data_IF_707557551326
#
_entry.id   IF_707557551326
#
_cell.length_a   1.000
_cell.length_b   1.000
_cell.length_c   1.000
_cell.angle_alpha   90.00
_cell.angle_beta   90.00
_cell.angle_gamma   90.00
#
_symmetry.space_group_name_H-M   'P 1'
#
loop_
_entity.id
_entity.type
_entity.pdbx_description
1 polymer ?
#
# COMPACT_ATOMS: atom_id res chain seq x y z
N UNK A 1 16.29 -17.12 -50.25
CA UNK A 1 14.66 -16.88 -49.29
C UNK A 1 14.80 -16.96 -47.98
N UNK A 2 15.09 -15.84 -47.26
CA UNK A 2 15.29 -15.58 -45.98
C UNK A 2 13.98 -14.88 -45.22
N UNK A 3 13.04 -15.97 -44.44
CA UNK A 3 12.05 -15.33 -43.87
C UNK A 3 12.44 -14.55 -42.96
N UNK A 4 12.50 -12.98 -42.93
CA UNK A 4 12.97 -12.33 -41.86
C UNK A 4 11.18 -12.75 -40.89
N UNK A 5 11.12 -13.25 -39.52
CA UNK A 5 10.23 -12.83 -38.78
C UNK A 5 10.04 -11.44 -38.20
N UNK A 6 9.55 -10.63 -38.65
CA UNK A 6 9.60 -9.71 -37.57
C UNK A 6 8.50 -9.69 -36.29
N UNK A 7 8.98 -9.76 -35.29
CA UNK A 7 8.20 -9.84 -33.96
C UNK A 7 8.23 -8.34 -33.45
N UNK A 8 6.86 -8.09 -33.76
CA UNK A 8 6.09 -6.88 -33.31
C UNK A 8 5.95 -6.69 -31.93
N UNK A 9 7.24 -5.79 -31.08
CA UNK A 9 6.86 -5.55 -29.46
C UNK A 9 5.69 -4.50 -29.36
N UNK A 10 4.40 -5.29 -29.04
CA UNK A 10 3.01 -4.24 -28.90
C UNK A 10 4.16 -3.88 -27.67
N UNK A 11 3.87 -2.50 -27.50
CA UNK A 11 4.34 -1.49 -26.58
C UNK A 11 3.00 -1.24 -26.57
N UNK A 12 2.37 -1.93 -25.24
CA UNK A 12 1.30 -1.04 -24.56
C UNK A 12 1.40 0.49 -24.11
N UNK A 13 1.07 1.35 -25.30
CA UNK A 13 0.71 2.71 -24.65
C UNK A 13 -0.59 2.72 -24.83
N UNK A 14 -0.98 2.91 -23.23
CA UNK A 14 -2.35 3.20 -22.69
C UNK A 14 -2.77 4.43 -23.53
N UNK A 15 -3.56 4.22 -24.33
CA UNK A 15 -4.84 5.65 -25.06
C UNK A 15 -5.52 5.57 -24.07
N UNK A 16 -5.88 6.45 -23.02
CA UNK A 16 -6.88 6.63 -22.73
C UNK A 16 -7.89 7.72 -23.46
N UNK A 17 -9.03 6.64 -23.92
CA UNK A 17 -10.01 6.76 -25.03
C UNK A 17 -11.15 6.57 -23.89
N UNK A 18 -11.61 7.91 -23.43
CA UNK A 18 -12.84 8.20 -22.53
C UNK A 18 -12.77 8.18 -21.28
N UNK A 19 -11.65 8.07 -20.60
CA UNK A 19 -11.37 8.36 -18.67
C UNK A 19 -11.51 7.08 -18.14
N UNK A 20 -12.24 6.10 -18.73
CA UNK A 20 -12.73 4.94 -18.11
C UNK A 20 -11.47 3.86 -17.54
N UNK A 21 -11.17 3.80 -16.44
CA UNK A 21 -10.92 2.41 -16.11
C UNK A 21 -11.02 0.96 -16.73
N UNK A 22 -11.24 1.00 -18.19
CA UNK A 22 -11.64 -0.34 -18.48
C UNK A 22 -10.62 -1.33 -18.92
N UNK A 23 -9.62 -0.80 -18.98
CA UNK A 23 -8.53 -1.48 -19.13
C UNK A 23 -7.34 -1.57 -18.23
N UNK A 24 -7.76 -1.74 -16.66
CA UNK A 24 -7.17 -1.50 -15.34
C UNK A 24 -7.98 -2.79 -14.66
N UNK A 25 -7.51 -3.63 -14.52
CA UNK A 25 -7.55 -5.43 -13.50
C UNK A 25 -7.42 -4.75 -11.94
N UNK A 26 -8.70 -4.87 -11.17
CA UNK A 26 -8.71 -4.41 -10.10
C UNK A 26 -10.05 -5.39 -9.42
N UNK A 27 -10.72 -5.37 -8.58
CA UNK A 27 -11.80 -6.14 -7.90
C UNK A 27 -12.87 -5.61 -6.91
N UNK A 28 -12.27 -4.73 -6.50
CA UNK A 28 -13.11 -3.60 -5.78
C UNK A 28 -12.67 -2.33 -5.73
N UNK A 29 -13.37 -1.59 -4.67
CA UNK A 29 -13.41 0.11 -4.58
C UNK A 29 -13.70 0.44 -3.37
N UNK A 30 -13.09 1.50 -3.08
CA UNK A 30 -13.97 2.14 -1.61
C UNK A 30 -14.16 3.53 -2.05
N UNK A 31 -15.06 4.02 -1.22
CA UNK A 31 -15.90 5.40 -1.33
C UNK A 31 -16.38 6.52 0.11
N UNK A 32 -16.06 7.09 -0.14
CA UNK A 32 -16.35 8.05 1.15
C UNK A 32 -17.59 9.39 0.64
N UNK A 33 -17.88 9.92 1.60
CA UNK A 33 -18.59 11.49 1.23
C UNK A 33 -18.11 11.84 -0.24
N UNK A 34 -17.03 11.72 -0.62
CA UNK A 34 -16.27 13.12 -1.59
C UNK A 34 -17.03 12.31 -2.88
N UNK A 35 -17.57 10.75 -3.48
CA UNK A 35 -18.15 10.12 -4.47
C UNK A 35 -19.63 10.69 -4.49
N UNK A 36 -19.76 11.36 -2.56
CA UNK A 36 -21.72 12.04 -2.86
C UNK A 36 -22.45 10.73 -3.22
N UNK A 37 -23.71 10.70 -3.87
CA UNK A 37 -24.86 10.07 -4.18
C UNK A 37 -24.17 9.17 -5.80
N UNK A 38 -23.92 8.00 -5.45
CA UNK A 38 -23.38 7.03 -6.81
C UNK A 38 -24.55 6.53 -7.08
N UNK A 39 -24.31 6.41 -9.03
CA UNK A 39 -25.61 5.63 -9.52
C UNK A 39 -24.74 4.13 -9.67
N UNK A 40 -25.30 3.25 -8.23
CA UNK A 40 -25.29 1.98 -8.12
C UNK A 40 -25.52 0.55 -9.89
N UNK A 41 -26.27 1.62 -10.08
CA UNK A 41 -27.04 0.80 -11.24
C UNK A 41 -26.19 0.82 -12.48
N UNK A 42 -25.71 1.63 -12.90
CA UNK A 42 -24.54 1.79 -13.53
C UNK A 42 -23.37 1.24 -13.38
N UNK A 43 -22.73 1.61 -11.96
CA UNK A 43 -21.48 1.22 -11.39
C UNK A 43 -21.26 -0.65 -11.36
N UNK A 44 -22.77 -0.92 -10.87
CA UNK A 44 -22.56 -2.39 -11.67
C UNK A 44 -22.70 -3.48 -12.23
N UNK A 45 -22.60 -2.52 -13.26
CA UNK A 45 -22.53 -3.00 -14.92
C UNK A 45 -20.84 -3.17 -14.94
N UNK A 46 -20.22 -2.92 -14.40
CA UNK A 46 -18.92 -3.20 -14.62
C UNK A 46 -18.50 -4.14 -13.28
N UNK A 47 -17.82 -5.07 -14.14
CA UNK A 47 -17.72 -6.74 -13.29
C UNK A 47 -16.61 -6.72 -12.83
N UNK A 48 -15.74 -5.89 -13.04
CA UNK A 48 -14.24 -5.72 -11.97
C UNK A 48 -14.49 -5.71 -10.63
N UNK A 49 -15.99 -5.00 -9.76
CA UNK A 49 -16.47 -4.38 -8.87
C UNK A 49 -16.70 -5.50 -8.02
N UNK A 50 -16.18 -6.58 -7.18
CA UNK A 50 -17.23 -7.31 -6.35
C UNK A 50 -17.51 -7.11 -5.44
N UNK A 51 -16.74 -5.98 -4.72
CA UNK A 51 -16.89 -5.31 -3.45
C UNK A 51 -16.60 -3.73 -3.63
N UNK A 52 -16.93 -3.49 -2.61
CA UNK A 52 -16.97 -1.63 -1.77
C UNK A 52 -16.80 -1.49 -0.30
N UNK A 53 -15.33 -0.79 -0.12
CA UNK A 53 -15.68 -0.53 1.17
C UNK A 53 -16.48 0.80 0.87
N UNK A 54 -17.18 1.71 2.11
CA UNK A 54 -17.97 2.93 2.12
C UNK A 54 -17.28 3.71 3.52
N UNK A 55 -16.98 4.85 3.60
CA UNK A 55 -16.41 5.56 4.82
C UNK A 55 -17.82 5.59 5.39
N UNK A 56 -18.08 5.04 6.48
CA UNK A 56 -19.21 5.06 7.24
C UNK A 56 -19.12 6.20 8.70
N UNK A 57 -17.74 6.48 9.45
CA UNK A 57 -17.54 7.35 10.22
C UNK A 57 -16.02 7.96 10.55
N UNK A 58 -15.93 8.74 11.62
CA UNK A 58 -14.16 8.93 11.36
C UNK A 58 -14.49 9.65 12.60
N UNK A 59 -13.15 9.14 13.68
CA UNK A 59 -12.91 9.49 15.55
C UNK A 59 -14.27 9.75 15.99
N UNK A 60 -14.42 10.51 16.85
CA UNK A 60 -15.81 10.26 17.99
C UNK A 60 -17.26 10.70 17.46
N UNK A 61 -17.27 11.97 16.62
CA UNK A 61 -18.78 12.31 16.38
C UNK A 61 -18.67 12.50 14.11
N UNK A 62 -18.03 12.50 13.55
CA UNK A 62 -18.21 12.86 12.09
C UNK A 62 -19.34 11.07 11.82
N UNK A 63 -20.25 11.33 11.20
CA UNK A 63 -21.11 10.22 10.38
C UNK A 63 -21.09 10.59 8.88
N UNK A 64 -20.86 9.81 8.26
CA UNK A 64 -20.62 9.95 6.78
C UNK A 64 -22.69 9.97 6.37
N UNK A 65 -23.27 11.29 5.71
CA UNK A 65 -24.42 11.17 5.27
C UNK A 65 -24.38 10.48 3.89
N UNK A 66 -23.72 9.85 3.43
CA UNK A 66 -23.76 9.09 2.21
C UNK A 66 -24.00 7.51 2.26
N UNK A 67 -23.21 7.63 3.47
CA UNK A 67 -22.91 5.93 4.00
C UNK A 67 -24.48 4.81 3.70
N UNK A 68 -25.25 5.59 4.63
CA UNK A 68 -26.63 4.26 4.06
C UNK A 68 -27.12 4.43 2.93
N UNK A 69 -27.57 5.24 1.99
CA UNK A 69 -27.19 5.51 0.56
C UNK A 69 -26.54 4.74 -0.09
N UNK A 70 -25.23 4.78 -0.06
CA UNK A 70 -24.60 3.62 -0.52
C UNK A 70 -24.13 2.12 -0.25
N UNK A 71 -24.18 2.20 0.85
CA UNK A 71 -24.62 0.41 1.49
C UNK A 71 -25.86 -0.34 1.00
N UNK A 72 -26.95 0.43 1.26
CA UNK A 72 -27.84 -0.31 1.12
C UNK A 72 -28.56 -0.30 -0.82
N UNK A 73 -28.02 0.52 -1.92
CA UNK A 73 -28.28 0.76 -3.01
C UNK A 73 -26.99 -0.47 -3.93
N UNK A 74 -25.63 -0.42 -3.22
CA UNK A 74 -24.61 -1.45 -3.56
C UNK A 74 -24.87 -2.65 -3.43
N UNK A 75 -25.41 -3.24 -2.47
CA UNK A 75 -25.96 -4.56 -2.16
C UNK A 75 -27.16 -4.81 -2.99
N UNK A 76 -28.25 -3.89 -3.34
CA UNK A 76 -29.35 -4.13 -4.13
C UNK A 76 -28.70 -4.68 -5.36
N UNK A 77 -27.67 -4.16 -5.99
CA UNK A 77 -27.16 -4.16 -6.99
C UNK A 77 -26.10 -5.72 -6.97
N UNK A 78 -26.22 -6.60 -6.00
CA UNK A 78 -25.27 -7.39 -5.91
C UNK A 78 -23.89 -7.42 -5.23
N UNK A 79 -23.38 -5.90 -5.20
CA UNK A 79 -22.29 -5.60 -4.78
C UNK A 79 -21.61 -6.12 -2.92
N UNK A 80 -20.96 -6.33 -2.89
CA UNK A 80 -20.56 -6.97 -1.25
C UNK A 80 -19.77 -5.70 -0.88
N UNK A 81 -20.89 -5.32 0.21
CA UNK A 81 -20.70 -3.97 1.01
C UNK A 81 -19.81 -4.22 2.93
N UNK A 82 -18.82 -3.20 2.67
CA UNK A 82 -18.25 -3.26 4.20
C UNK A 82 -18.33 -1.82 4.42
N UNK A 83 -17.92 -1.57 6.18
CA UNK A 83 -17.97 0.10 6.64
C UNK A 83 -16.59 -0.08 6.66
N UNK A 84 -15.84 1.76 6.55
CA UNK A 84 -15.04 1.96 7.30
C UNK A 84 -14.68 2.95 8.33
N UNK A 85 -14.10 2.78 9.37
CA UNK A 85 -13.62 4.02 10.25
C UNK A 85 -12.56 4.90 10.10
N UNK A 86 -12.14 5.85 9.80
CA UNK A 86 -11.54 6.48 9.66
C UNK A 86 -10.41 6.92 11.22
N UNK A 87 -9.78 5.95 11.76
CA UNK A 87 -9.56 6.34 13.18
C UNK A 87 -8.74 7.52 13.07
N UNK A 88 -8.85 8.04 14.34
CA UNK A 88 -8.29 9.26 15.42
C UNK A 88 -7.40 9.29 16.44
N UNK A 89 -6.11 8.37 16.73
CA UNK A 89 -5.22 8.19 17.84
C UNK A 89 -5.21 9.16 19.02
N UNK A 90 -5.65 10.48 18.43
CA UNK A 90 -6.03 11.38 19.68
C UNK A 90 -7.56 11.46 20.26
N UNK A 91 -8.22 10.49 19.68
CA UNK A 91 -9.77 10.40 20.17
C UNK A 91 -9.64 9.03 20.77
N UNK A 92 -10.32 8.75 22.51
CA UNK A 92 -10.91 7.81 23.20
C UNK A 92 -11.43 6.73 21.95
N UNK A 93 -10.36 5.15 22.44
CA UNK A 93 -11.35 4.14 21.69
C UNK A 93 -12.58 3.96 21.84
N UNK A 94 -13.11 4.47 22.77
CA UNK A 94 -14.65 4.06 23.31
C UNK A 94 -15.67 5.20 22.90
N UNK A 95 -15.19 6.30 22.47
CA UNK A 95 -16.05 7.28 21.58
C UNK A 95 -16.01 7.03 20.15
N UNK A 96 -14.89 6.29 19.73
CA UNK A 96 -14.80 5.71 17.95
C UNK A 96 -15.57 4.77 17.72
N UNK A 97 -15.38 3.68 19.00
CA UNK A 97 -15.93 2.48 18.68
C UNK A 97 -17.67 2.78 18.90
N UNK A 98 -18.84 3.68 20.23
CA UNK A 98 -19.90 4.34 19.91
C UNK A 98 -20.29 4.69 18.76
N UNK A 99 -18.99 5.68 18.02
CA UNK A 99 -19.44 6.07 16.70
C UNK A 99 -19.74 5.27 15.59
N UNK A 100 -18.65 3.92 15.23
CA UNK A 100 -18.64 3.25 14.72
C UNK A 100 -20.83 2.54 14.57
N UNK A 101 -20.19 2.34 15.73
CA UNK A 101 -21.79 1.22 15.62
C UNK A 101 -23.18 1.45 15.76
N UNK A 102 -22.86 2.96 16.12
CA UNK A 102 -24.13 3.88 15.72
C UNK A 102 -24.53 3.21 14.85
N UNK A 103 -23.47 3.48 13.47
CA UNK A 103 -24.15 3.51 12.27
C UNK A 103 -24.03 2.56 11.33
N UNK A 104 -23.21 1.53 11.66
CA UNK A 104 -22.99 0.58 10.73
C UNK A 104 -23.42 -0.36 11.79
N UNK A 105 -24.70 -1.09 10.66
CA UNK A 105 -25.20 -2.39 12.15
C UNK A 105 -24.57 -3.76 11.16
N UNK A 106 -24.37 -4.78 12.01
CA UNK A 106 -23.91 -6.05 11.75
C UNK A 106 -24.71 -6.88 10.29
N UNK A 107 -26.31 -6.61 10.29
CA UNK A 107 -26.62 -6.90 9.27
C UNK A 107 -26.51 -6.81 7.84
N UNK A 108 -26.15 -5.60 8.08
CA UNK A 108 -25.95 -4.70 6.95
C UNK A 108 -24.18 -5.00 6.08
N UNK A 109 -24.11 -5.54 7.07
CA UNK A 109 -22.40 -5.69 6.29
C UNK A 109 -22.31 -7.52 5.76
N UNK A 110 -21.91 -7.49 4.80
CA UNK A 110 -20.77 -8.07 4.00
C UNK A 110 -19.88 -9.18 4.25
N UNK A 111 -18.88 -7.55 4.44
CA UNK A 111 -17.55 -7.68 4.57
C UNK A 111 -16.87 -7.20 5.56
N UNK A 112 -15.74 -7.75 6.33
CA UNK A 112 -15.19 -7.63 7.79
C UNK A 112 -14.90 -6.23 8.05
N UNK A 113 -15.62 -5.32 9.22
CA UNK A 113 -14.97 -3.67 9.43
C UNK A 113 -13.77 -3.31 9.03
N UNK A 114 -13.26 -2.29 8.48
CA UNK A 114 -12.14 -1.79 7.98
C UNK A 114 -11.65 -0.54 9.19
N UNK A 115 -10.74 -0.57 9.70
CA UNK A 115 -10.02 0.71 10.22
C UNK A 115 -9.24 1.26 9.32
N UNK A 116 -9.19 2.09 9.21
CA UNK A 116 -8.93 2.90 8.54
C UNK A 116 -7.36 3.72 9.45
N UNK A 117 -6.34 3.42 9.43
CA UNK A 117 -5.08 3.96 10.27
C UNK A 117 -3.91 4.89 9.63
N UNK A 118 -4.43 6.25 9.21
CA UNK A 118 -2.86 6.87 8.36
C UNK A 118 -2.39 8.26 8.75
N UNK A 119 -2.68 8.11 10.25
CA UNK A 119 -2.41 9.35 10.90
C UNK A 119 -1.87 8.60 12.27
N UNK A 120 -0.47 9.34 12.63
CA UNK A 120 0.03 8.89 13.78
C UNK A 120 -0.34 9.99 14.83
N UNK A 121 -1.09 10.61 14.89
CA UNK A 121 -1.69 11.05 15.59
C UNK A 121 -0.78 12.50 16.32
N UNK A 122 -0.63 13.48 17.45
CA UNK A 122 0.15 14.34 17.90
C UNK A 122 0.58 14.10 19.54
N UNK A 123 1.73 14.07 19.43
CA UNK A 123 2.18 13.53 20.36
C UNK A 123 2.32 12.36 21.51
N UNK A 124 1.53 11.83 20.21
CA UNK A 124 1.78 9.92 20.71
C UNK A 124 2.51 9.34 20.22
N UNK A 125 3.37 8.28 21.23
CA UNK A 125 4.04 7.55 20.68
C UNK A 125 4.08 6.51 19.67
N UNK A 126 4.87 5.57 19.25
CA UNK A 126 4.68 4.44 18.19
C UNK A 126 3.64 3.47 19.13
N UNK A 127 3.89 3.12 20.18
CA UNK A 127 3.54 2.20 21.11
C UNK A 127 1.98 2.37 21.51
N UNK A 128 1.70 3.69 22.15
CA UNK A 128 0.17 4.25 22.16
C UNK A 128 -0.62 4.33 21.42
N UNK A 129 0.12 4.78 19.56
CA UNK A 129 -0.82 4.56 18.39
C UNK A 129 -1.29 3.15 18.14
N UNK A 130 -0.47 2.25 18.13
CA UNK A 130 -0.37 0.30 18.37
C UNK A 130 -1.43 0.14 19.05
N UNK A 131 -1.31 0.14 20.67
CA UNK A 131 -1.96 0.40 21.84
C UNK A 131 -3.54 0.66 21.47
N UNK A 132 -3.60 1.66 20.68
CA UNK A 132 -5.03 2.14 20.95
C UNK A 132 -5.75 1.86 19.57
N UNK A 133 -5.11 1.41 18.16
CA UNK A 133 -5.18 0.93 17.31
C UNK A 133 -5.83 -0.89 17.47
N UNK A 134 -4.88 -1.73 18.43
CA UNK A 134 -5.28 -2.79 19.01
C UNK A 134 -6.63 -2.78 19.58
N UNK A 135 -6.81 -2.30 20.95
CA UNK A 135 -7.99 -1.67 21.62
C UNK A 135 -9.20 -1.83 20.74
N UNK A 136 -9.07 -1.07 19.41
CA UNK A 136 -10.24 -0.25 18.57
C UNK A 136 -10.34 -1.95 18.02
N UNK A 137 -9.39 -2.49 17.46
CA UNK A 137 -9.56 -4.28 16.46
C UNK A 137 -10.34 -4.78 17.36
N UNK A 138 -9.98 -5.15 18.77
CA UNK A 138 -10.43 -6.36 19.64
C UNK A 138 -11.80 -5.55 19.78
N UNK A 139 -12.57 -4.79 20.40
CA UNK A 139 -13.82 -4.08 20.40
C UNK A 139 -14.45 -4.37 19.05
N UNK A 140 -13.75 -4.18 17.93
CA UNK A 140 -14.13 -4.62 16.75
C UNK A 140 -15.07 -6.00 16.17
N UNK A 141 -13.65 -6.73 17.19
CA UNK A 141 -13.47 -7.98 17.01
C UNK A 141 -15.19 -8.94 17.54
N UNK A 142 -15.03 -8.44 18.91
CA UNK A 142 -15.95 -9.18 19.70
C UNK A 142 -17.10 -8.37 19.45
N UNK A 143 -17.71 -7.23 19.00
CA UNK A 143 -19.25 -7.02 18.32
C UNK A 143 -19.51 -7.55 17.03
N UNK A 144 -18.68 -7.40 16.43
CA UNK A 144 -18.89 -8.11 14.88
C UNK A 144 -18.99 -9.81 14.75
N UNK A 145 -18.14 -10.12 15.77
CA UNK A 145 -17.56 -11.63 15.81
C UNK A 145 -16.52 -11.78 14.30
N UNK A 146 -15.90 -11.19 13.66
CA UNK A 146 -14.93 -11.48 13.25
C UNK A 146 -13.67 -10.36 13.15
N UNK A 147 -12.10 -10.68 12.82
CA UNK A 147 -11.33 -9.64 13.36
C UNK A 147 -11.51 -8.24 11.93
N UNK A 148 -11.26 -7.39 12.18
CA UNK A 148 -11.35 -6.34 11.61
C UNK A 148 -10.04 -6.20 10.23
N UNK A 149 -10.19 -5.91 9.31
CA UNK A 149 -9.23 -5.06 8.37
C UNK A 149 -8.10 -4.19 8.64
N UNK A 150 -7.31 -4.00 8.69
CA UNK A 150 -6.60 -2.52 8.51
C UNK A 150 -5.82 -2.05 7.74
N UNK A 151 -6.39 -0.81 7.07
CA UNK A 151 -6.27 0.09 5.98
C UNK A 151 -5.27 0.57 6.23
N UNK A 152 -3.74 1.10 5.58
CA UNK A 152 -2.67 1.82 6.07
C UNK A 152 -1.79 2.09 4.72
N UNK A 153 -1.40 3.37 4.62
CA UNK A 153 -0.53 3.34 3.56
C UNK A 153 1.06 3.09 3.82
N UNK A 154 1.23 2.26 2.26
CA UNK A 154 3.06 1.55 2.73
C UNK A 154 3.52 2.03 3.61
N UNK A 155 4.10 3.56 3.79
CA UNK A 155 5.45 3.87 4.10
C UNK A 155 4.83 4.00 5.74
N UNK A 156 3.12 3.90 5.91
CA UNK A 156 3.18 4.51 7.14
C UNK A 156 3.06 2.78 7.86
N UNK A 157 2.77 1.92 7.22
CA UNK A 157 2.82 0.31 7.91
C UNK A 157 4.27 0.10 8.16
N UNK A 158 5.24 0.40 7.20
CA UNK A 158 6.44 -0.17 7.35
C UNK A 158 7.39 0.98 8.84
N UNK A 159 6.73 2.07 8.62
CA UNK A 159 7.23 3.41 9.70
C UNK A 159 6.93 2.42 11.12
N UNK A 160 5.15 2.31 11.25
CA UNK A 160 4.75 2.48 12.71
C UNK A 160 4.54 1.07 13.06
N UNK A 161 3.93 0.31 12.09
CA UNK A 161 2.85 -0.50 12.25
C UNK A 161 3.10 -2.48 12.28
N UNK A 162 5.06 -2.05 11.57
CA UNK A 162 5.32 -3.11 11.00
C UNK A 162 5.85 -4.16 12.41
N UNK A 163 5.77 -5.22 12.38
CA UNK A 163 5.64 -6.53 13.54
C UNK A 163 4.87 -6.17 14.64
N UNK A 164 3.78 -5.07 14.49
CA UNK A 164 3.01 -4.70 15.80
C UNK A 164 1.79 -5.38 15.64
N UNK A 165 1.02 -5.22 14.60
CA UNK A 165 -0.26 -6.01 15.25
C UNK A 165 -0.34 -7.05 14.13
N UNK A 166 0.83 -8.24 14.36
CA UNK A 166 0.41 -9.64 14.04
C UNK A 166 -0.78 -10.21 13.57
N UNK A 167 -1.55 -11.10 12.82
CA UNK A 167 -2.72 -11.37 12.65
C UNK A 167 -3.74 -11.03 12.11
N UNK A 168 -3.77 -9.26 11.79
CA UNK A 168 -5.00 -8.53 11.31
C UNK A 168 -4.46 -8.96 9.62
N UNK A 169 -5.98 -9.03 8.80
CA UNK A 169 -6.06 -8.93 7.41
C UNK A 169 -5.35 -7.41 7.02
N UNK A 170 -4.39 -7.49 6.24
CA UNK A 170 -3.98 -5.92 5.91
C UNK A 170 -4.62 -5.28 3.97
N UNK A 171 -4.75 -4.31 4.42
CA UNK A 171 -5.04 -3.33 3.16
C UNK A 171 -4.18 -2.23 3.12
N UNK A 172 -3.43 -2.40 1.59
CA UNK A 172 -2.20 -1.53 1.80
C UNK A 172 -2.57 -0.68 0.65
N UNK A 173 -2.53 0.93 1.30
CA UNK A 173 -2.15 1.61 -0.04
C UNK A 173 -0.95 2.39 -0.52
N UNK A 174 -1.15 1.80 -1.86
CA UNK A 174 0.43 2.04 -2.67
C UNK A 174 -0.31 2.59 -4.01
N UNK A 175 0.02 4.03 -4.37
CA UNK A 175 -0.32 4.21 -5.61
C UNK A 175 0.81 4.01 -6.83
N UNK A 176 0.83 2.78 -7.31
CA UNK A 176 2.10 2.46 -8.22
C UNK A 176 1.88 1.26 -8.90
N UNK A 177 2.87 0.57 -10.24
CA UNK A 177 2.66 -0.28 -10.77
C UNK A 177 3.12 -1.45 -10.18
N UNK A 178 4.02 -1.11 -9.15
CA UNK A 178 5.07 -2.47 -8.43
C UNK A 178 4.10 -2.61 -6.92
N UNK A 179 3.80 -3.67 -6.80
CA UNK A 179 3.05 -4.07 -5.78
C UNK A 179 4.05 -3.85 -3.65
N UNK A 180 3.07 -3.38 -3.22
CA UNK A 180 3.48 -3.17 -1.96
C UNK A 180 4.28 -4.22 -1.53
N UNK A 181 5.83 -3.78 -1.05
CA UNK A 181 6.58 -5.41 0.00
C UNK A 181 6.67 -4.32 1.24
N UNK A 182 6.14 -5.57 1.98
CA UNK A 182 5.95 -4.75 3.37
C UNK A 182 7.11 -5.37 4.46
N UNK A 183 7.82 -4.67 5.26
CA UNK A 183 9.11 -5.21 6.15
C UNK A 183 8.52 -6.19 7.25
N UNK A 184 9.32 -6.76 7.36
CA UNK A 184 9.49 -7.69 8.53
C UNK A 184 8.07 -8.97 7.64
N UNK A 185 7.85 -9.25 6.31
CA UNK A 185 7.57 -10.40 6.10
C UNK A 185 6.02 -10.76 6.08
N UNK A 186 5.67 -9.33 6.62
CA UNK A 186 3.81 -9.29 6.30
C UNK A 186 3.55 -9.61 5.28
N UNK A 187 2.48 -10.47 4.91
CA UNK A 187 1.57 -10.57 3.52
C UNK A 187 0.54 -9.44 4.26
N UNK A 188 0.10 -9.35 2.81
CA UNK A 188 -1.61 -8.00 2.51
C UNK A 188 -2.56 -8.77 1.64
N UNK A 189 -3.69 -8.44 1.99
CA UNK A 189 -4.67 -9.23 1.52
C UNK A 189 -5.48 -8.30 0.00
N UNK A 190 -5.49 -7.23 0.36
CA UNK A 190 -5.75 -5.97 -0.73
C UNK A 190 -4.62 -5.14 -0.99
N UNK A 191 -4.78 -4.52 -1.95
CA UNK A 191 -3.83 -3.33 -2.04
C UNK A 191 -4.75 -2.32 -3.07
N UNK A 192 -4.76 -0.87 -2.67
CA UNK A 192 -5.32 0.09 -3.12
C UNK A 192 -4.06 0.69 -4.01
N UNK A 193 -4.14 0.50 -5.46
CA UNK A 193 -3.00 0.76 -6.34
C UNK A 193 -3.50 2.08 -6.93
N UNK A 194 -4.38 2.61 -7.05
CA UNK A 194 -4.71 4.02 -7.44
C UNK A 194 -5.81 4.97 -6.71
N UNK A 195 -5.55 6.07 -6.95
CA UNK A 195 -6.87 6.95 -6.72
C UNK A 195 -7.45 7.66 -7.51
N UNK A 196 -7.28 7.20 -8.99
CA UNK A 196 -7.74 7.99 -9.93
C UNK A 196 -8.63 6.97 -11.25
N UNK A 197 -9.56 6.41 -10.26
CA UNK A 197 -10.31 5.61 -11.29
C UNK A 197 -11.56 6.27 -11.56
N UNK A 198 -11.71 5.60 -12.94
CA UNK A 198 -12.94 6.06 -13.31
C UNK A 198 -14.08 5.24 -13.49
N UNK A 199 -15.09 5.59 -13.18
CA UNK A 199 -16.44 4.56 -13.14
C UNK A 199 -17.32 4.92 -13.49
N UNK A 200 -17.96 4.44 -14.07
CA UNK A 200 -19.45 4.68 -14.63
C UNK A 200 -20.59 4.72 -13.44
N UNK A 201 -21.33 5.96 -13.01
CA UNK A 201 -22.13 5.73 -12.31
C UNK A 201 -21.17 6.80 -10.71
N UNK A 202 -19.94 7.05 -11.00
CA UNK A 202 -19.41 7.48 -10.21
C UNK A 202 -18.86 8.79 -10.49
N UNK A 203 -18.97 10.24 -10.25
CA UNK A 203 -18.85 11.43 -10.96
C UNK A 203 -17.58 11.83 -10.70
N UNK A 204 -16.92 11.49 -9.71
CA UNK A 204 -15.71 11.92 -9.17
C UNK A 204 -14.54 10.41 -8.93
N UNK A 205 -13.01 10.70 -9.38
CA UNK A 205 -11.94 9.65 -8.96
C UNK A 205 -12.61 8.92 -7.79
N UNK A 206 -11.97 7.94 -8.25
CA UNK A 206 -12.66 6.53 -7.44
C UNK A 206 -11.49 5.82 -6.57
N UNK A 207 -11.26 5.35 -5.76
CA UNK A 207 -9.57 4.32 -5.35
C UNK A 207 -9.98 2.69 -5.75
N UNK A 208 -9.46 2.29 -6.77
CA UNK A 208 -9.05 1.14 -6.80
C UNK A 208 -8.42 0.37 -6.54
N UNK A 209 -8.80 -1.14 -6.04
CA UNK A 209 -8.60 -2.10 -5.65
C UNK A 209 -8.71 -3.76 -5.89
N UNK A 210 -7.39 -4.30 -5.47
CA UNK A 210 -7.14 -5.62 -6.12
C UNK A 210 -6.49 -6.32 -4.75
N UNK A 211 -7.22 -7.92 -4.99
CA UNK A 211 -6.69 -8.80 -3.82
C UNK A 211 -4.68 -9.19 -4.47
N UNK A 212 -4.40 -9.50 -3.20
CA UNK A 212 -2.75 -10.13 -3.23
C UNK A 212 -3.02 -11.47 -4.00
N UNK A 213 -2.38 -12.25 -4.57
CA UNK A 213 -2.33 -13.36 -5.46
C UNK A 213 -2.55 -14.61 -4.27
N UNK A 214 -3.73 -15.04 -4.72
CA UNK A 214 -4.03 -16.43 -3.41
C UNK A 214 -4.77 -15.89 -2.94
N UNK A 215 -5.55 -14.64 -2.88
CA UNK A 215 -6.42 -13.89 -1.91
C UNK A 215 -8.03 -13.91 -2.71
N UNK A 216 -8.77 -13.78 -1.91
CA UNK A 216 -10.27 -13.06 -2.81
C UNK A 216 -11.22 -13.08 -2.22
N UNK A 217 -12.20 -12.87 -2.39
CA UNK A 217 -13.38 -11.97 -1.54
C UNK A 217 -13.80 -12.98 0.05
N UNK A 218 -13.45 -14.50 -0.54
CA UNK A 218 -13.68 -15.09 1.00
C UNK A 218 -12.47 -14.94 1.79
N UNK A 219 -11.79 -13.94 2.07
CA UNK A 219 -10.61 -13.75 3.16
C UNK A 219 -11.21 -12.34 3.48
N UNK A 220 -12.32 -11.66 2.86
CA UNK A 220 -12.39 -9.96 3.64
C UNK A 220 -14.52 -10.53 3.44
N UNK A 221 -14.90 -11.54 3.43
CA UNK A 221 -16.16 -11.99 3.65
C UNK A 221 -16.45 -11.72 5.47
N UNK A 222 -17.64 -11.83 6.11
CA UNK A 222 -17.83 -12.02 7.05
C UNK A 222 -18.20 -13.98 7.29
N UNK A 223 -17.49 -14.01 7.76
CA UNK A 223 -18.48 -16.10 8.26
C UNK A 223 -19.85 -15.89 8.03
N UNK A 224 -19.80 -17.42 7.74
CA UNK A 224 -21.18 -17.40 7.00
C UNK A 224 -21.92 -16.31 6.51
N UNK A 225 -21.93 -15.38 5.62
CA UNK A 225 -22.17 -15.13 4.33
C UNK A 225 -22.03 -15.68 3.16
N UNK A 226 -22.79 -15.79 2.48
CA UNK A 226 -22.33 -16.54 1.20
C UNK A 226 -22.18 -15.25 -0.17
N UNK A 227 -21.64 -15.93 -1.06
CA UNK A 227 -21.22 -14.77 -2.30
C UNK A 227 -22.95 -14.63 -3.04
N UNK A 228 -23.14 -13.41 -3.21
CA UNK A 228 -23.99 -12.95 -3.81
C UNK A 228 -23.70 -13.38 -5.63
N UNK A 229 -24.65 -14.13 -5.90
CA UNK A 229 -24.67 -14.02 -7.50
C UNK A 229 -25.52 -12.77 -7.72
N UNK A 230 -24.89 -12.04 -8.73
CA UNK A 230 -25.43 -10.76 -9.53
C UNK A 230 -26.46 -11.59 -10.35
N UNK A 231 -27.73 -11.45 -9.76
CA UNK A 231 -29.19 -11.68 -10.44
C UNK A 231 -29.28 -9.98 -10.79
N UNK A 232 -29.13 -9.99 -12.42
CA UNK A 232 -30.46 -8.85 -12.84
C UNK A 232 -31.23 -8.63 -12.49
N UNK A 233 -31.24 -7.25 -11.76
CA UNK A 233 -32.65 -6.86 -11.00
C UNK A 233 -33.10 -6.25 -12.55
N UNK A 234 -34.53 -7.26 -12.51
CA UNK A 234 -35.43 -6.74 -13.25
C UNK A 234 -36.62 -5.60 -12.47
N UNK A 235 -36.08 -4.69 -13.84
CA UNK A 235 -37.35 -3.56 -13.27
C UNK A 235 -38.05 -4.09 -12.52
N UNK A 236 -38.51 -3.64 -11.22
CA UNK A 236 -39.49 -3.36 -10.64
C UNK A 236 -40.68 -2.72 -11.34
N UNK A 237 -41.87 -3.03 -12.60
CA UNK A 237 -42.51 -1.81 -12.94
C UNK A 237 -43.40 -2.03 -11.68
N UNK A 238 -43.40 -0.66 -11.02
CA UNK A 238 -44.58 -0.27 -10.69
C UNK A 238 -46.33 -0.63 -11.46
N UNK A 239 -46.70 -1.69 -10.66
CA UNK A 239 -48.29 -2.20 -10.76
C UNK A 239 -49.02 -0.87 -10.72
N UNK A 240 -49.65 -0.30 -11.60
CA UNK A 240 -50.33 0.68 -11.49
C UNK A 240 -51.65 -0.60 -11.06
N UNK A 241 -52.74 0.22 -10.18
CA UNK A 241 -54.24 -0.53 -9.91
C UNK A 241 -55.05 -0.69 -11.29
N UNK A 242 -55.20 -1.32 -11.60
CA UNK A 242 -56.55 -1.41 -12.80
C UNK A 242 -57.63 -0.74 -11.80
N UNK A 243 -58.50 -0.34 -12.67
CA UNK A 243 -59.85 0.03 -11.86
C UNK A 243 -61.00 -1.05 -12.51
N UNK A 244 -61.65 -1.72 -11.17
CA UNK A 244 -62.31 -2.92 -11.82
C UNK A 244 -64.17 -1.88 -11.86
N UNK A 245 -64.34 -2.42 -13.04
CA UNK A 245 -65.72 -2.00 -13.63
C UNK A 245 -66.51 -2.86 -12.61
N UNK A 246 -67.45 -2.14 -11.98
CA UNK A 246 -69.07 -2.06 -11.60
C UNK A 246 -70.04 -2.01 -12.12
N UNK A 247 -70.59 -2.70 -12.63
CA UNK A 247 -71.98 -2.73 -13.63
C UNK A 247 -73.03 -1.91 -12.54
N UNK A 248 -73.87 -0.97 -13.51
CA UNK A 248 -74.49 -0.11 -13.20
C UNK A 248 -76.13 -0.84 -13.17
N UNK A 249 -76.89 -1.31 -12.10
CA UNK A 249 -77.92 -1.54 -12.11
C UNK A 249 -78.98 -0.48 -11.84
N UNK A 250 -79.69 -0.05 -12.56
CA UNK A 250 -80.78 1.37 -12.18
C UNK A 250 -81.42 0.83 -11.17
N UNK A 251 -81.90 1.48 -10.17
CA UNK A 251 -82.65 2.02 -9.06
C UNK A 251 -83.72 3.48 -9.03
N UNK A 252 -84.92 3.39 -9.43
CA UNK A 252 -85.72 4.63 -9.22
C UNK A 252 -85.26 5.43 -8.36
N UNK A 253 -85.45 7.06 -8.21
CA UNK A 253 -85.00 7.99 -6.63
C UNK A 253 -86.37 8.10 -5.74
N UNK A 254 -85.98 7.78 -4.69
CA UNK A 254 -86.98 8.10 -3.87
C UNK A 254 -86.25 9.13 -2.97
N UNK A 255 -87.33 10.04 -2.80
CA UNK A 255 -87.40 11.91 -2.62
C UNK A 255 -86.70 12.24 -1.25
N UNK A 256 -86.47 11.24 -0.63
CA UNK A 256 -85.75 11.08 0.76
C UNK A 256 -84.14 11.06 0.55
N UNK A 257 -83.54 10.69 -0.49
CA UNK A 257 -82.35 10.10 -1.09
C UNK A 257 -81.95 11.52 -1.44
N UNK A 258 -82.45 12.26 -2.02
CA UNK A 258 -82.38 13.42 -2.76
C UNK A 258 -82.27 14.37 -2.00
N UNK A 259 -82.91 14.52 -0.96
CA UNK A 259 -82.33 15.95 0.31
C UNK A 259 -80.76 15.28 0.74
N UNK A 260 -80.89 13.90 1.26
CA UNK A 260 -79.67 13.54 1.91
C UNK A 260 -78.30 14.08 0.89
N UNK A 261 -78.07 13.32 -0.47
CA UNK A 261 -77.37 13.61 -1.38
C UNK A 261 -77.27 15.29 -1.87
N UNK A 262 -78.08 16.25 -1.45
CA UNK A 262 -77.98 17.55 -1.88
C UNK A 262 -76.81 18.13 -0.27
N UNK A 263 -77.57 17.47 0.33
CA UNK A 263 -76.79 18.19 1.90
C UNK A 263 -75.67 17.57 2.07
N UNK A 264 -75.42 15.91 1.31
CA UNK A 264 -73.96 15.34 1.09
C UNK A 264 -73.08 16.25 0.27
N UNK A 265 -73.21 16.36 -1.18
CA UNK A 265 -73.16 17.43 -2.04
C UNK A 265 -72.30 18.90 -1.43
N UNK A 266 -73.60 19.56 -0.78
CA UNK A 266 -72.80 21.08 -0.18
C UNK A 266 -71.81 20.57 1.31
N UNK A 267 -71.86 19.72 1.83
CA UNK A 267 -70.54 19.03 3.02
C UNK A 267 -69.32 18.69 2.06
N UNK A 268 -69.59 18.30 1.25
CA UNK A 268 -68.57 17.33 0.25
C UNK A 268 -67.60 18.65 -0.40
N UNK A 269 -68.48 20.26 -0.91
CA UNK A 269 -67.94 21.05 -1.18
C UNK A 269 -67.29 21.92 -0.39
N UNK A 270 -67.75 22.14 1.03
CA UNK A 270 -67.49 22.94 1.95
C UNK A 270 -65.94 22.11 2.18
N UNK A 271 -65.86 20.98 2.40
CA UNK A 271 -64.49 20.35 2.57
C UNK A 271 -63.81 20.30 1.67
N UNK A 272 -63.97 20.53 0.40
CA UNK A 272 -63.00 20.47 -0.53
C UNK A 272 -62.43 22.36 -0.63
N UNK A 273 -63.09 22.98 -0.44
CA UNK A 273 -62.98 24.32 -0.03
C UNK A 273 -61.91 24.56 1.28
N UNK A 274 -62.57 23.73 2.25
CA UNK A 274 -61.47 24.03 3.67
C UNK A 274 -59.77 23.18 3.29
N UNK A 275 -59.67 21.81 2.52
CA UNK A 275 -58.75 21.10 1.84
C UNK A 275 -57.81 22.14 0.83
N UNK A 276 -58.76 23.02 0.14
CA UNK A 276 -57.71 23.67 -0.99
C UNK A 276 -56.92 24.95 0.19
N UNK A 277 -57.85 25.67 0.92
CA UNK A 277 -57.51 26.27 1.91
C UNK A 277 -55.50 26.01 2.61
N UNK A 278 -56.35 24.47 3.22
CA UNK A 278 -55.24 23.73 3.90
C UNK A 278 -53.57 23.72 2.79
N UNK A 279 -54.24 23.54 1.53
CA UNK A 279 -53.20 23.07 0.63
C UNK A 279 -52.33 24.30 0.35
N UNK A 280 -52.94 25.30 0.05
CA UNK A 280 -52.16 26.60 0.19
C UNK A 280 -51.86 26.86 1.34
N UNK A 281 -52.44 26.93 2.41
CA UNK A 281 -50.92 27.12 3.47
C UNK A 281 -50.33 26.63 3.57
N UNK A 282 -50.35 25.20 3.28
CA UNK A 282 -48.79 24.14 3.38
C UNK A 282 -47.76 24.70 2.23
N UNK A 283 -48.56 24.83 1.31
CA UNK A 283 -48.16 25.33 0.00
C UNK A 283 -46.62 26.35 0.54
N UNK A 284 -47.41 27.82 0.60
CA UNK A 284 -46.50 28.67 1.42
C UNK A 284 -45.57 28.44 2.27
N UNK A 285 -45.66 27.60 3.73
CA UNK A 285 -45.22 27.09 4.38
C UNK A 285 -43.79 26.73 3.55
N UNK A 286 -43.89 25.39 2.99
CA UNK A 286 -42.80 24.91 1.99
C UNK A 286 -41.91 25.73 1.17
N UNK A 287 -42.58 26.87 0.72
CA UNK A 287 -41.56 27.66 -0.07
C UNK A 287 -41.15 28.18 0.95
N UNK A 288 -41.72 29.10 2.29
CA UNK A 288 -40.81 29.93 3.40
C UNK A 288 -39.38 28.48 3.51
N UNK A 289 -40.16 27.31 3.91
CA UNK A 289 -38.43 26.60 4.04
C UNK A 289 -37.99 26.18 2.94
N UNK A 290 -38.38 25.99 2.10
CA UNK A 290 -36.88 26.04 0.67
C UNK A 290 -36.40 27.34 0.91
N UNK A 291 -36.92 28.32 0.77
CA UNK A 291 -35.95 29.71 1.07
C UNK A 291 -34.84 29.79 1.85
N UNK A 292 -35.20 29.10 3.43
CA UNK A 292 -34.55 29.44 4.32
C UNK A 292 -33.43 28.33 4.15
N UNK A 293 -33.47 26.88 3.93
CA UNK A 293 -32.69 26.08 3.11
C UNK A 293 -31.63 26.64 2.25
N UNK A 294 -32.45 27.26 1.47
CA UNK A 294 -31.28 27.71 0.17
C UNK A 294 -30.18 29.02 0.39
N UNK A 295 -30.70 29.56 1.79
CA UNK A 295 -30.10 30.73 2.32
C UNK A 295 -28.89 29.99 3.00
N UNK A 296 -29.36 29.09 3.84
CA UNK A 296 -28.44 28.54 5.01
C UNK A 296 -27.93 27.63 4.05
N UNK A 297 -27.63 27.19 2.99
CA UNK A 297 -27.11 25.93 1.86
C UNK A 297 -25.57 27.25 1.22
N UNK A 298 -25.79 28.64 0.50
CA UNK A 298 -24.96 29.59 0.32
C UNK A 298 -24.52 29.74 1.70
N UNK A 299 -24.67 29.93 2.87
CA UNK A 299 -23.67 30.70 3.56
C UNK A 299 -22.94 29.30 3.72
N UNK A 300 -23.37 28.35 4.42
CA UNK A 300 -22.52 27.28 4.62
C UNK A 300 -21.52 26.76 3.26
N UNK A 301 -21.73 27.50 1.87
CA UNK A 301 -20.68 26.98 0.90
C UNK A 301 -19.91 28.36 0.97
N UNK A 302 -20.20 29.21 1.24
CA UNK A 302 -19.27 30.01 1.52
C UNK A 302 -18.51 30.25 2.64
N UNK A 303 -19.02 29.74 3.65
CA UNK A 303 -17.60 29.13 5.06
C UNK A 303 -16.77 28.30 4.58
N UNK A 304 -17.24 26.99 3.75
CA UNK A 304 -16.52 26.14 3.33
C UNK A 304 -15.43 26.88 2.52
N UNK A 305 -16.10 27.49 1.43
CA UNK A 305 -14.81 27.82 0.32
C UNK A 305 -13.78 28.61 1.30
N UNK A 306 -13.99 29.46 2.60
CA UNK A 306 -13.11 30.08 2.58
C UNK A 306 -12.24 29.56 3.94
N UNK A 307 -12.76 27.99 4.39
CA UNK A 307 -12.10 27.26 4.91
C UNK A 307 -11.26 26.83 4.13
N UNK A 308 -11.12 26.10 2.34
CA UNK A 308 -10.77 25.59 2.05
C UNK A 308 -9.35 26.46 1.43
N UNK A 309 -9.65 27.51 0.97
CA UNK A 309 -8.63 28.76 0.67
C UNK A 309 -7.46 28.96 1.71
N UNK A 310 -7.95 28.76 3.10
CA UNK A 310 -6.90 28.86 4.35
C UNK A 310 -6.44 27.47 4.65
N UNK A 311 -6.85 26.42 4.19
CA UNK A 311 -6.09 25.08 4.18
C UNK A 311 -5.61 25.00 3.10
N UNK A 312 -5.34 25.61 1.84
CA UNK A 312 -4.55 25.42 0.65
C UNK A 312 -3.47 26.67 1.06
N UNK A 313 -3.61 27.36 1.74
CA UNK A 313 -2.62 28.65 1.89
C UNK A 313 -1.64 27.92 2.80
N UNK A 314 -2.25 27.46 4.22
CA UNK A 314 -1.40 26.59 5.45
C UNK A 314 -0.61 25.35 4.43
N UNK A 315 -1.28 24.36 3.28
CA UNK A 315 -0.66 23.52 3.04
C UNK A 315 0.49 24.06 1.83
N UNK A 316 0.43 24.97 1.20
CA UNK A 316 1.18 25.46 0.49
C UNK A 316 2.70 26.28 1.02
N UNK A 317 2.23 26.79 2.72
CA UNK A 317 3.52 26.92 3.68
C UNK A 317 4.33 26.10 4.06
N UNK A 318 3.33 24.82 4.63
CA UNK A 318 4.06 23.11 4.75
C UNK A 318 5.06 23.10 3.68
N UNK A 319 4.14 22.64 2.42
CA UNK A 319 4.80 22.42 1.07
C UNK A 319 6.33 23.10 1.51
N UNK A 320 6.68 24.59 1.37
CA UNK A 320 7.80 25.25 1.07
C UNK A 320 8.78 25.33 2.07
N UNK A 321 7.71 24.81 3.35
CA UNK A 321 9.15 24.71 4.91
C UNK A 321 9.44 23.00 4.49
N UNK A 322 8.80 22.00 4.17
CA UNK A 322 9.54 20.74 3.75
C UNK A 322 10.64 20.91 2.82
N UNK A 323 10.17 21.52 1.77
CA UNK A 323 11.20 21.53 0.48
C UNK A 323 12.46 22.68 0.66
N UNK A 324 12.24 23.10 1.78
CA UNK A 324 13.75 23.94 2.33
C UNK A 324 14.65 23.08 3.20
N UNK A 325 13.58 22.35 3.92
CA UNK A 325 14.69 20.93 4.82
C UNK A 325 15.15 19.94 4.07
N UNK A 326 14.18 19.54 3.10
CA UNK A 326 14.96 18.21 1.89
C UNK A 326 16.11 19.12 1.16
N UNK A 327 16.36 19.98 0.92
CA UNK A 327 17.45 20.80 0.41
C UNK A 327 18.30 21.08 1.28
N UNK A 328 18.53 21.20 2.55
CA UNK A 328 19.02 21.63 3.40
C UNK A 328 19.80 20.10 4.13
N UNK A 329 18.91 18.65 3.86
CA UNK A 329 19.34 17.36 4.00
C UNK A 329 20.09 17.07 2.91
N UNK A 330 19.56 17.16 1.60
CA UNK A 330 20.63 16.90 0.68
C UNK A 330 22.17 17.94 0.80
N UNK A 331 22.14 18.84 1.26
CA UNK A 331 23.43 19.66 1.32
C UNK A 331 24.41 18.97 2.56
N UNK A 332 23.74 18.75 3.44
CA UNK A 332 24.55 17.79 4.25
C UNK A 332 25.13 16.23 3.96
N UNK A 333 24.48 15.93 3.44
CA UNK A 333 24.72 14.39 3.19
C UNK A 333 25.24 14.57 2.02
N UNK A 334 25.58 15.64 0.77
CA UNK A 334 26.50 15.78 -0.17
C UNK A 334 27.75 16.64 0.67
N UNK A 335 27.93 16.84 1.86
CA UNK A 335 29.08 17.01 2.54
C UNK A 335 29.56 15.57 3.33
N UNK A 336 29.07 15.30 3.76
CA UNK A 336 29.19 14.02 4.43
C UNK A 336 29.97 12.92 3.41
N UNK A 337 28.87 12.84 2.58
CA UNK A 337 30.08 12.01 1.10
C UNK A 337 30.77 12.78 0.58
N UNK A 338 31.34 13.84 0.39
CA UNK A 338 32.50 14.39 -0.18
C UNK A 338 33.35 14.27 0.82
N UNK A 339 33.37 14.30 2.29
CA UNK A 339 34.47 14.19 3.37
C UNK A 339 34.71 12.43 3.27
N UNK A 340 34.31 11.65 3.30
CA UNK A 340 33.76 10.41 3.52
C UNK A 340 34.75 9.70 2.40
N UNK A 341 34.45 10.50 0.75
CA UNK A 341 35.49 10.05 -0.31
C UNK A 341 36.74 10.70 -0.42
N UNK A 342 37.20 11.64 0.33
CA UNK A 342 38.17 12.17 0.70
C UNK A 342 39.45 11.55 2.02
N UNK A 343 38.51 11.46 3.11
CA UNK A 343 38.45 9.47 3.76
C UNK A 343 39.53 8.81 2.99
N UNK A 344 38.06 7.71 2.02
CA UNK A 344 38.75 6.98 1.12
C UNK A 344 39.79 7.11 0.69
N UNK A 345 40.25 8.01 -0.37
CA UNK A 345 41.03 8.66 -1.20
C UNK A 345 42.45 8.43 -0.31
N UNK A 346 42.71 8.84 0.74
CA UNK A 346 43.73 9.60 1.69
C UNK A 346 44.02 7.82 2.46
N UNK A 347 42.99 7.05 2.85
CA UNK A 347 43.15 5.61 2.98
C UNK A 347 43.94 4.58 1.66
N UNK A 348 43.36 4.96 0.93
CA UNK A 348 44.06 4.58 -0.11
C UNK A 348 45.49 4.70 -0.84
N UNK A 349 45.53 6.00 -0.73
CA UNK A 349 47.08 6.69 -0.82
C UNK A 349 47.81 5.97 -0.01
N UNK A 350 47.82 6.06 1.49
CA UNK A 350 48.62 5.68 2.31
C UNK A 350 48.48 3.96 2.16
N UNK A 351 47.60 3.02 2.01
CA UNK A 351 47.98 1.61 1.37
C UNK A 351 48.89 1.68 0.48
N UNK A 352 48.94 2.25 -0.64
CA UNK A 352 49.91 2.37 -1.91
C UNK A 352 51.27 2.32 -1.54
N UNK A 353 51.58 3.58 -0.60
CA UNK A 353 53.13 3.64 0.24
C UNK A 353 53.36 2.48 0.56
N UNK A 354 52.52 2.27 1.78
CA UNK A 354 52.95 0.92 2.55
C UNK A 354 53.10 -0.09 1.32
N UNK A 355 52.45 -0.30 0.36
CA UNK A 355 52.88 -1.47 -0.54
C UNK A 355 54.12 -1.46 -1.56
N UNK A 356 54.25 -0.57 -1.68
CA UNK A 356 55.78 0.36 -2.26
C UNK A 356 56.43 0.19 -1.01
N UNK A 357 56.59 0.35 0.18
CA UNK A 357 57.42 0.15 0.88
C UNK A 357 57.99 -1.16 1.18
N UNK A 358 56.91 -2.08 1.54
CA UNK A 358 57.33 -3.28 1.17
C UNK A 358 57.81 -4.08 0.11
N UNK A 359 57.45 -3.40 -1.09
CA UNK A 359 58.22 -3.85 -2.28
C UNK A 359 59.71 -3.92 -2.16
N UNK A 360 59.58 -2.63 -1.99
CA UNK A 360 61.33 -2.13 -2.20
C UNK A 360 61.81 -2.77 -1.04
N UNK A 361 61.57 -3.05 0.54
CA UNK A 361 62.32 -4.11 1.64
C UNK A 361 62.49 -5.82 0.85
N UNK A 362 61.03 -6.13 0.45
CA UNK A 362 61.31 -7.31 -0.31
C UNK A 362 62.43 -7.45 -1.37
N UNK A 363 62.19 -6.77 -2.47
CA UNK A 363 64.04 -6.30 -3.41
C UNK A 363 65.05 -6.38 -2.45
N UNK A 364 64.84 -5.38 -1.69
CA UNK A 364 66.57 -5.38 -0.51
C UNK A 364 66.67 -6.65 -0.31
N UNK A 365 65.51 -7.55 0.82
CA UNK A 365 65.85 -8.77 0.81
C UNK A 365 66.50 -9.88 0.23
N UNK A 366 65.45 -9.62 -1.04
CA UNK A 366 65.97 -10.53 -2.69
C UNK A 366 67.84 -10.70 -2.61
N UNK A 367 68.13 -9.05 -2.90
CA UNK A 367 69.26 -8.84 -3.23
C UNK A 367 70.06 -9.51 -2.15
N UNK A 368 70.43 -9.16 -1.00
CA UNK A 368 71.34 -9.51 0.21
C UNK A 368 71.27 -11.58 0.02
N UNK A 369 69.66 -11.73 -0.14
CA UNK A 369 70.05 -13.64 -0.16
C UNK A 369 70.77 -14.03 -1.49
N UNK A 370 70.51 -13.38 -2.52
CA UNK A 370 71.40 -13.64 -3.73
C UNK A 370 73.41 -13.17 -3.47
N UNK A 371 73.11 -12.46 -3.08
CA UNK A 371 74.65 -12.68 -2.82
C UNK A 371 75.33 -12.87 -1.38
N UNK A 372 74.61 -13.32 -0.53
CA UNK A 372 75.08 -14.60 0.06
C UNK A 372 74.88 -15.72 -0.43
N UNK A 373 73.99 -16.12 -1.51
CA UNK A 373 74.05 -17.48 -1.95
C UNK A 373 75.18 -17.10 -2.96
N UNK A 374 76.04 -16.05 -3.52
CA UNK A 374 77.20 -16.20 -4.78
C UNK A 374 77.94 -16.23 -3.40
N UNK A 375 78.18 -15.73 -2.15
CA UNK A 375 79.29 -15.81 -1.21
C UNK A 375 79.58 -17.08 -0.80
N UNK A 376 78.64 -18.61 -0.88
CA UNK A 376 78.51 -19.42 -0.25
C UNK A 376 78.97 -19.82 -1.47
N UNK A 377 78.64 -20.02 -2.78
CA UNK A 377 78.72 -20.60 -3.95
C UNK A 377 80.44 -20.28 -4.47
N UNK A 378 81.04 -19.14 -4.00
CA UNK A 378 82.40 -19.02 -4.02
C UNK A 378 83.09 -19.76 -3.34
N UNK A 379 83.08 -19.64 -2.06
CA UNK A 379 83.70 -20.66 -0.75
C UNK A 379 83.22 -21.82 -1.19
N UNK A 380 82.41 -22.54 -1.49
CA UNK A 380 82.14 -23.73 -1.96
C UNK A 380 83.57 -24.67 -2.88
N UNK A 381 82.90 -23.64 -4.00
CA UNK A 381 84.03 -23.52 -5.27
C UNK A 381 85.71 -23.42 -4.62
N UNK A 382 86.19 -22.51 -4.00
CA UNK A 382 87.44 -22.68 -3.24
C UNK A 382 88.03 -23.91 -2.84
N UNK A 383 87.19 -24.11 -1.77
CA UNK A 383 86.99 -25.21 -1.16
C UNK A 383 87.51 -26.63 -1.69
N UNK A 384 86.31 -26.67 -2.99
CA UNK A 384 86.35 -28.10 -4.01
C UNK A 384 87.93 -27.84 -4.62
N UNK A 385 88.24 -27.15 -5.33
CA UNK A 385 89.93 -26.65 -5.99
C UNK A 385 90.57 -27.05 -4.65
N UNK A 386 90.61 -26.81 -3.79
CA UNK A 386 91.55 -27.27 -2.93
C UNK A 386 91.37 -28.59 -2.25
N UNK A 387 89.96 -29.22 -2.00
CA UNK A 387 90.43 -30.60 -1.89
C UNK A 387 90.59 -31.35 -3.09
N UNK A 388 90.57 -30.80 -4.27
CA UNK A 388 91.37 -31.38 -5.78
C UNK A 388 93.09 -31.22 -5.66
N UNK A 389 93.30 -30.22 -5.11
CA UNK A 389 95.04 -29.73 -4.82
C UNK A 389 95.26 -30.47 -3.66
N UNK A 390 94.93 -31.16 -2.80
CA UNK A 390 95.26 -31.67 -1.77
C UNK A 390 95.21 -33.29 -2.26
N UNK A 391 94.28 -34.17 -2.97
CA UNK A 391 93.72 -35.35 -3.45
C UNK A 391 94.79 -35.15 -4.79
N UNK A 392 95.44 -34.25 -5.88
CA UNK A 392 96.66 -34.40 -6.56
C UNK A 392 97.88 -34.36 -6.12
N UNK A 393 98.22 -33.79 -4.70
CA UNK A 393 99.21 -33.81 -4.02
C UNK A 393 99.27 -35.07 -2.96
N UNK A 394 98.53 -36.04 -2.94
CA UNK A 394 98.60 -37.29 -2.40
C UNK A 394 98.50 -38.18 -3.24
N UNK A 395 98.00 -37.99 -4.78
CA UNK A 395 98.32 -39.04 -5.79
C UNK A 395 99.91 -38.99 -5.81
N UNK A 396 100.34 -37.49 -5.99
CA UNK A 396 101.75 -37.77 -6.13
C UNK A 396 102.98 -37.76 -5.22
N UNK A 397 102.45 -37.96 -3.84
CA UNK A 397 103.44 -38.61 -2.55
C UNK A 397 103.49 -39.92 -2.88
N UNK A 398 101.81 -40.32 -3.47
CA UNK A 398 101.50 -42.14 -3.22
C UNK A 398 102.70 -42.29 -4.84
N UNK A 399 102.66 -41.85 -5.92
CA UNK A 399 104.00 -42.01 -7.13
C UNK A 399 104.75 -42.38 -6.62
N UNK A 400 105.50 -41.20 -5.66
CA UNK A 400 106.67 -40.59 -4.78
C UNK A 400 107.81 -41.96 -4.37
N UNK A 401 106.32 -42.64 -3.53
CA UNK A 401 106.73 -44.31 -2.50
C UNK A 401 106.64 -45.29 -3.04
N UNK A 402 105.75 -45.32 -4.65
CA UNK A 402 106.38 -46.72 -5.35
C UNK A 402 107.40 -46.64 -6.46
N UNK A 403 108.27 -45.46 -6.32
CA UNK A 403 109.63 -45.55 -6.81
C UNK A 403 110.75 -45.94 -5.70
N UNK A 404 110.51 -45.78 -4.73
CA UNK A 404 111.03 -46.31 -3.49
C UNK A 404 111.19 -47.74 -3.51
N UNK A 405 110.85 -48.55 -4.07
CA UNK A 405 110.58 -50.09 -3.60
C UNK A 405 110.75 -50.75 -4.63
N UNK A 406 111.90 -50.29 -5.64
CA UNK A 406 112.52 -51.62 -6.52
C UNK A 406 113.79 -51.55 -6.49
N UNK A 407 114.19 -52.40 -5.60
CA UNK A 407 115.96 -53.38 -5.88
C UNK A 407 116.14 -54.27 -4.95
N UNK A 408 116.59 -55.54 -5.29
CA UNK A 408 116.72 -56.53 -4.63
C UNK A 408 117.68 -57.10 -4.06
N UNK A 409 117.78 -58.36 -3.85
CA UNK A 409 118.39 -59.36 -3.66
C UNK A 409 118.21 -60.36 -2.82
N UNK A 410 117.99 -61.31 -3.43
CA UNK A 410 118.58 -62.55 -2.96
C UNK A 410 118.92 -63.10 -1.70
N UNK A 411 118.54 -64.41 -2.37
CA UNK A 411 119.48 -65.46 -1.24
C UNK A 411 118.74 -66.34 0.33
N UNK A 412 118.31 -67.24 -0.35
CA UNK A 412 118.37 -68.80 0.13
C UNK A 412 117.64 -69.24 1.33
N UNK A 413 117.24 -70.54 1.23
CA UNK A 413 117.67 -72.04 1.53
C UNK A 413 117.06 -72.21 3.32
N UNK A 414 116.23 -73.25 3.06
CA UNK A 414 115.68 -73.99 4.32
C UNK A 414 115.17 -74.20 5.57
N UNK A 415 114.11 -74.89 5.40
CA UNK A 415 113.45 -76.04 6.18
C UNK A 415 112.23 -75.99 5.75
#
# INVERSE_FOLDING_TARGET
>A
MLLLTVVAGISCAQVTVNGSSANLIYDGIDVSSYQKDIDWSATAKDKNIKFVYVKATEGATYRSRHYQYNIENARQYGIHVGAYHFFRPNVPVEKQFRNFTSVVKKEDQDLIPLIDVEVRGNNLTVRALVDSVLAFADRLEDHYGCKPMIYTGHAFYNSYLSGKIPGYPLFIARYSKVEPRLTGGANWVLWQFSEKGVIAGIDHAVDLCRFNKGCGLKDILISGRKVRSRTHATAHKEKKPEPAAEEKKQVKPNPEQEKLDKEARKRAEKRKAEEKKEAERLAKQKEKLRKLKEKEQKEAAKQEQKRREKAVKEARKRAEKEEKMRQEQAKREQKEREEFLKKKDKERQEAKARQEEQAKADRQRKQKQEEQARKREEVKRAQEKAAKKQSQNQKAKNQGRRVNQSSPDNDDIYY
#
